data_IF_071380025309
#
_entry.id   IF_071380025309
#
_cell.length_a   1.000
_cell.length_b   1.000
_cell.length_c   1.000
_cell.angle_alpha   90.00
_cell.angle_beta   90.00
_cell.angle_gamma   90.00
#
_symmetry.space_group_name_H-M   'P 1'
#
loop_
_entity.id
_entity.type
_entity.pdbx_description
1 polymer ?
#
# COMPACT_ATOMS: atom_id res chain seq x y z
N UNK A 1 -9.37 -11.13 21.28
CA UNK A 1 -10.04 -11.64 19.92
C UNK A 1 -8.91 -11.81 18.48
N UNK A 2 -9.23 -12.76 17.97
CA UNK A 2 -7.97 -12.34 16.90
C UNK A 2 -8.33 -11.33 16.25
N UNK A 3 -7.12 -10.27 15.54
CA UNK A 3 -7.55 -9.31 14.96
C UNK A 3 -8.13 -9.50 13.41
N UNK A 4 -9.07 -8.55 12.49
CA UNK A 4 -9.17 -9.23 11.48
C UNK A 4 -9.29 -7.65 10.40
N UNK A 5 -8.72 -7.81 9.23
CA UNK A 5 -8.30 -6.95 8.63
C UNK A 5 -8.78 -6.46 7.05
N UNK A 6 -9.53 -5.79 7.09
CA UNK A 6 -10.32 -5.74 5.49
C UNK A 6 -9.06 -4.84 4.44
N UNK A 7 -8.87 -5.74 3.11
CA UNK A 7 -7.88 -5.33 2.08
C UNK A 7 -8.75 -4.96 0.92
N UNK A 8 -8.90 -3.97 0.70
CA UNK A 8 -9.86 -3.22 -0.51
C UNK A 8 -8.52 -3.05 -1.84
N UNK A 9 -8.95 -3.81 -2.66
CA UNK A 9 -7.78 -3.22 -3.93
C UNK A 9 -8.41 -4.21 -5.14
N UNK A 10 -8.03 -4.46 -6.25
CA UNK A 10 -8.20 -5.35 -7.45
C UNK A 10 -7.61 -6.68 -7.12
N UNK A 11 -8.00 -7.82 -7.89
CA UNK A 11 -7.72 -9.22 -8.27
C UNK A 11 -7.28 -8.90 -9.28
N UNK A 12 -5.83 -9.07 -9.76
CA UNK A 12 -5.38 -9.85 -10.86
C UNK A 12 -4.93 -10.78 -10.94
N UNK A 13 -5.78 -11.43 -11.56
CA UNK A 13 -5.85 -13.09 -11.30
C UNK A 13 -4.08 -13.75 -11.56
N UNK A 14 -3.79 -13.36 -12.54
CA UNK A 14 -2.19 -13.66 -12.64
C UNK A 14 -1.48 -12.42 -12.60
N UNK A 15 -0.26 -12.79 -11.82
CA UNK A 15 0.93 -11.50 -11.77
C UNK A 15 0.91 -11.28 -10.03
N UNK A 16 1.99 -10.49 -9.10
CA UNK A 16 2.34 -10.51 -8.00
C UNK A 16 1.94 -8.65 -7.82
N UNK A 17 0.60 -8.49 -8.00
CA UNK A 17 0.20 -7.20 -6.93
C UNK A 17 -0.91 -7.63 -6.41
N UNK A 18 -1.55 -6.39 -6.13
CA UNK A 18 -2.95 -6.43 -5.17
C UNK A 18 -3.95 -7.48 -4.09
N UNK A 19 -4.41 -7.45 -4.12
CA UNK A 19 -4.92 -8.53 -3.41
C UNK A 19 -4.66 -10.08 -3.41
N UNK A 20 -3.46 -10.60 -4.86
CA UNK A 20 -3.33 -11.40 -5.14
C UNK A 20 -2.02 -11.48 -4.26
N UNK A 21 -1.38 -10.82 -3.65
CA UNK A 21 -0.16 -10.39 -2.66
C UNK A 21 -0.70 -10.06 -1.24
N UNK A 22 -1.76 -8.81 -1.35
CA UNK A 22 -2.00 -8.40 0.08
C UNK A 22 -2.27 -9.84 1.11
N UNK A 23 -3.87 -10.55 0.67
CA UNK A 23 -4.09 -11.51 1.25
C UNK A 23 -3.16 -12.69 1.96
N UNK A 24 -2.49 -13.37 1.27
CA UNK A 24 -0.99 -14.29 1.66
C UNK A 24 -0.49 -13.53 2.76
N UNK A 25 0.05 -12.29 2.90
CA UNK A 25 0.88 -11.36 3.36
C UNK A 25 0.82 -11.08 4.68
N UNK A 26 -0.65 -11.05 4.49
CA UNK A 26 -1.35 -10.37 5.66
C UNK A 26 -1.41 -11.51 6.51
N UNK A 27 -2.07 -12.35 5.64
CA UNK A 27 -2.66 -13.95 6.44
C UNK A 27 -1.29 -14.71 7.33
N UNK A 28 0.06 -14.56 6.50
CA UNK A 28 1.15 -14.86 7.34
C UNK A 28 1.53 -13.87 8.01
N UNK A 29 1.39 -12.51 8.52
CA UNK A 29 1.36 -11.96 9.36
C UNK A 29 0.26 -12.25 10.79
N UNK A 30 -0.54 -13.57 10.54
CA UNK A 30 -1.47 -13.98 11.85
C UNK A 30 -2.58 -12.91 12.02
N UNK A 31 -2.86 -12.49 10.86
CA UNK A 31 -4.03 -11.44 11.03
C UNK A 31 -5.38 -12.34 9.99
N UNK A 32 -6.49 -12.33 10.21
CA UNK A 32 -7.26 -13.02 9.92
C UNK A 32 -7.97 -11.70 8.69
N UNK A 33 -8.04 -12.00 7.47
CA UNK A 33 -7.70 -11.13 6.07
C UNK A 33 -9.39 -11.22 5.34
N UNK A 34 -9.69 -10.43 5.51
CA UNK A 34 -11.05 -10.16 4.78
C UNK A 34 -10.34 -9.63 3.39
N UNK A 35 -11.30 -9.60 2.00
CA UNK A 35 -10.79 -8.62 1.04
C UNK A 35 -12.61 -8.46 0.45
N UNK A 36 -12.10 -7.19 -0.09
CA UNK A 36 -13.37 -6.19 -0.83
C UNK A 36 -12.55 -6.17 -2.17
N UNK A 37 -12.53 -6.75 -3.26
CA UNK A 37 -12.56 -6.46 -4.59
C UNK A 37 -13.15 -5.91 -5.04
N UNK A 38 -11.87 -4.30 -5.55
CA UNK A 38 -12.74 -3.24 -6.52
C UNK A 38 -12.87 -3.50 -8.20
N UNK A 39 -11.96 -4.65 -8.47
CA UNK A 39 -12.43 -5.38 -9.56
C UNK A 39 -11.51 -6.61 -9.65
N UNK A 40 -11.61 -7.11 -11.12
CA UNK A 40 -11.37 -8.28 -11.33
C UNK A 40 -10.31 -7.83 -13.05
N UNK A 41 -9.21 -8.37 -12.69
CA UNK A 41 -8.21 -8.62 -13.96
C UNK A 41 -7.78 -9.70 -14.13
N UNK A 42 -7.54 -10.08 -15.67
CA UNK A 42 -7.18 -11.24 -16.22
C UNK A 42 -5.81 -11.58 -15.58
N UNK A 43 -5.07 -10.33 -15.58
CA UNK A 43 -3.42 -10.04 -15.16
C UNK A 43 -3.54 -8.56 -15.09
N UNK A 44 -2.43 -8.39 -14.10
CA UNK A 44 -2.05 -6.76 -13.85
C UNK A 44 -1.60 -6.28 -15.02
N UNK A 45 -1.82 -4.67 -15.46
CA UNK A 45 -1.81 -3.71 -16.10
C UNK A 45 0.20 -3.35 -16.78
N UNK A 46 0.80 -4.20 -15.79
CA UNK A 46 2.23 -3.60 -16.25
C UNK A 46 3.02 -4.71 -16.76
N UNK A 47 3.52 -4.21 -18.29
CA UNK A 47 4.06 -5.17 -19.16
C UNK A 47 3.69 -6.42 -19.84
N UNK A 48 1.97 -6.95 -19.67
CA UNK A 48 1.51 -7.33 -20.01
C UNK A 48 0.71 -6.77 -22.03
N UNK A 49 0.79 -7.38 -23.06
CA UNK A 49 0.15 -6.97 -23.85
C UNK A 49 -1.65 -6.13 -23.52
N UNK A 50 -2.17 -6.89 -22.73
CA UNK A 50 -3.27 -6.30 -22.59
C UNK A 50 -4.29 -7.16 -21.36
N UNK A 51 -5.28 -6.79 -20.79
CA UNK A 51 -5.90 -7.34 -20.04
C UNK A 51 -7.48 -7.39 -20.18
N UNK A 52 -8.28 -7.98 -19.76
CA UNK A 52 -9.55 -7.74 -19.03
C UNK A 52 -10.01 -7.74 -17.98
N UNK A 53 -11.19 -6.18 -17.94
CA UNK A 53 -11.04 -5.62 -17.00
C UNK A 53 -13.14 -5.35 -16.45
N UNK A 54 -13.00 -6.38 -15.45
CA UNK A 54 -14.80 -5.91 -14.85
C UNK A 54 -14.47 -5.50 -13.26
N UNK A 55 -15.38 -4.06 -13.34
CA UNK A 55 -15.54 -3.08 -12.06
C UNK A 55 -16.78 -3.75 -11.35
N UNK A 56 -16.07 -3.66 -9.88
CA UNK A 56 -16.95 -4.25 -8.79
C UNK A 56 -17.80 -3.07 -7.69
N UNK A 57 -17.86 -1.89 -8.45
CA UNK A 57 -18.26 -0.72 -7.99
C UNK A 57 -19.64 -0.66 -7.34
N UNK A 58 -20.56 -1.39 -8.11
CA UNK A 58 -22.18 -1.66 -7.84
C UNK A 58 -22.00 -2.62 -6.94
N UNK A 59 -21.37 -3.93 -6.55
CA UNK A 59 -21.22 -5.00 -5.41
C UNK A 59 -20.86 -3.89 -4.44
N UNK A 60 -20.05 -3.34 -3.87
CA UNK A 60 -19.21 -2.52 -2.99
C UNK A 60 -20.89 -2.08 -1.44
N UNK A 61 -22.08 -1.81 -2.28
CA UNK A 61 -23.31 -1.37 -1.45
C UNK A 61 -23.36 -2.54 -0.54
N UNK A 62 -23.80 -3.49 -1.84
CA UNK A 62 -24.47 -5.26 -1.32
C UNK A 62 -23.42 -5.78 -0.38
N UNK A 63 -22.68 -5.64 -0.52
CA UNK A 63 -21.47 -6.90 0.18
C UNK A 63 -21.30 -5.68 1.79
N UNK A 64 -21.46 -4.25 1.26
CA UNK A 64 -21.48 -3.61 2.91
C UNK A 64 -22.91 -3.99 3.60
N UNK A 65 -23.89 -3.82 3.17
CA UNK A 65 -25.37 -4.30 3.42
C UNK A 65 -25.42 -5.88 4.01
N UNK A 66 -24.97 -6.90 3.17
CA UNK A 66 -25.06 -8.02 3.63
C UNK A 66 -23.84 -8.35 5.10
N UNK A 67 -22.64 -7.48 5.35
CA UNK A 67 -21.85 -7.42 6.18
C UNK A 67 -22.46 -7.27 7.40
N UNK A 68 -23.69 -6.01 7.32
CA UNK A 68 -24.12 -5.17 8.74
C UNK A 68 -24.92 -6.25 9.07
N UNK A 69 -26.04 -6.51 8.10
CA UNK A 69 -26.78 -7.83 8.30
C UNK A 69 -26.44 -9.47 9.64
N UNK A 70 -24.81 -9.20 8.97
CA UNK A 70 -24.38 -10.88 9.42
C UNK A 70 -23.43 -9.83 10.74
N UNK A 71 -23.11 -8.52 11.18
CA UNK A 71 -22.62 -7.93 12.02
C UNK A 71 -21.42 -8.36 11.66
N UNK A 72 -20.54 -8.35 11.03
CA UNK A 72 -19.18 -8.26 10.28
C UNK A 72 -18.61 -6.71 10.34
N UNK A 73 -17.46 -7.14 11.25
CA UNK A 73 -16.89 -5.56 11.43
C UNK A 73 -15.02 -6.17 11.52
N UNK A 74 -14.37 -5.15 11.32
CA UNK A 74 -12.81 -5.29 11.41
C UNK A 74 -11.82 -3.88 11.96
N UNK A 75 -10.95 -4.83 12.55
CA UNK A 75 -9.91 -3.78 13.03
C UNK A 75 -9.24 -3.26 12.33
N UNK A 76 -9.25 -3.29 11.40
CA UNK A 76 -8.65 -2.58 10.43
C UNK A 76 -8.96 -2.84 8.80
N UNK A 77 -8.39 -1.14 8.26
CA UNK A 77 -8.64 -1.42 6.51
C UNK A 77 -7.78 -0.80 6.00
N UNK A 78 -7.50 -1.71 4.61
CA UNK A 78 -6.00 -1.16 3.80
C UNK A 78 -6.79 -0.86 2.70
N UNK A 79 -6.12 -0.09 1.94
CA UNK A 79 -6.89 0.21 0.76
C UNK A 79 -5.29 0.50 -0.15
N UNK A 80 -5.51 -0.19 -1.72
CA UNK A 80 -4.44 -0.31 -2.53
C UNK A 80 -5.44 0.24 -3.79
N UNK A 81 -4.86 -0.33 -5.16
CA UNK A 81 -5.75 -0.07 -6.35
C UNK A 81 -7.56 0.37 -6.04
N UNK A 82 -7.78 1.33 -6.26
CA UNK A 82 -9.24 1.57 -6.30
C UNK A 82 -9.29 2.63 -7.40
N UNK A 83 -11.06 2.88 -7.94
CA UNK A 83 -11.02 4.08 -9.01
C UNK A 83 -11.70 4.91 -7.98
N UNK A 84 -12.25 6.62 -8.57
CA UNK A 84 -12.47 7.45 -7.54
C UNK A 84 -13.91 7.45 -7.76
N UNK A 85 -14.85 6.58 -8.20
CA UNK A 85 -15.84 6.60 -8.03
C UNK A 85 -15.96 5.21 -7.23
N UNK A 86 -15.40 4.36 -6.11
CA UNK A 86 -15.40 3.79 -5.08
C UNK A 86 -15.19 4.30 -4.04
N UNK A 87 -14.25 5.67 -3.76
CA UNK A 87 -14.10 6.24 -2.70
C UNK A 87 -15.18 6.34 -1.92
N UNK A 88 -16.82 6.94 -2.14
CA UNK A 88 -17.32 7.41 -1.47
C UNK A 88 -17.97 6.07 -1.00
N UNK A 89 -17.93 4.95 -1.55
CA UNK A 89 -18.70 3.23 -0.65
C UNK A 89 -17.51 2.71 0.01
N UNK A 90 -16.15 3.05 -0.31
CA UNK A 90 -14.91 2.47 0.66
C UNK A 90 -15.06 3.92 1.88
N UNK A 91 -15.24 4.76 1.85
CA UNK A 91 -15.48 5.55 3.19
C UNK A 91 -16.58 5.11 4.00
N UNK A 92 -17.65 5.13 3.27
CA UNK A 92 -19.20 3.96 4.30
C UNK A 92 -18.60 2.49 4.60
N UNK A 93 -17.94 1.95 4.22
CA UNK A 93 -17.66 0.99 4.69
C UNK A 93 -16.54 1.04 5.88
N UNK A 94 -15.77 1.97 5.43
CA UNK A 94 -14.52 1.98 6.79
C UNK A 94 -15.10 2.58 7.94
N UNK A 95 -16.35 3.30 8.04
CA UNK A 95 -17.21 3.95 9.10
C UNK A 95 -17.77 3.02 9.71
N UNK A 96 -18.97 2.30 8.71
CA UNK A 96 -19.64 1.36 9.25
C UNK A 96 -19.41 -0.15 9.51
N UNK A 97 -18.54 -0.74 9.02
CA UNK A 97 -17.86 -1.97 9.55
C UNK A 97 -16.66 -1.92 10.20
N UNK A 98 -16.39 -0.88 10.82
CA UNK A 98 -15.10 -0.32 12.00
C UNK A 98 -15.73 -1.04 13.09
N UNK A 99 -14.69 -1.66 14.18
CA UNK A 99 -14.45 -1.79 15.27
C UNK A 99 -13.90 -0.47 16.02
N UNK A 100 -14.38 -0.38 17.08
CA UNK A 100 -13.89 0.88 17.84
C UNK A 100 -12.61 1.05 17.80
N UNK A 101 -12.01 1.96 17.87
CA UNK A 101 -10.42 1.76 17.09
C UNK A 101 -9.61 1.44 15.92
N UNK A 102 -10.62 1.00 15.31
CA UNK A 102 -10.23 0.27 13.87
C UNK A 102 -8.78 1.45 12.75
N UNK A 103 -7.94 0.44 12.75
CA UNK A 103 -7.22 1.66 11.45
C UNK A 103 -7.59 1.65 10.19
N UNK A 104 -7.22 2.81 9.79
CA UNK A 104 -7.42 2.78 8.00
C UNK A 104 -6.13 3.57 7.83
N UNK A 105 -5.14 2.65 7.18
CA UNK A 105 -4.36 2.26 6.23
C UNK A 105 -4.51 2.82 4.58
N UNK A 106 -3.63 3.66 4.03
CA UNK A 106 -3.87 4.03 3.05
C UNK A 106 -2.63 3.43 2.38
N UNK A 107 -2.51 3.25 1.14
CA UNK A 107 -1.64 3.20 -0.17
C UNK A 107 -2.33 4.14 -1.11
N UNK A 108 -2.17 5.26 -1.50
CA UNK A 108 -2.53 6.16 -2.28
C UNK A 108 -2.11 5.22 -3.51
N UNK A 109 -2.17 4.44 -3.97
CA UNK A 109 -1.91 3.89 -5.89
C UNK A 109 -2.46 4.41 -6.46
N UNK A 110 -1.16 5.44 -7.34
CA UNK A 110 -2.05 6.20 -8.45
C UNK A 110 -0.67 6.32 -9.42
N UNK A 111 0.33 6.33 -9.59
CA UNK A 111 1.37 6.73 -9.75
C UNK A 111 2.79 6.30 -9.88
N UNK A 112 3.65 6.22 -10.71
CA UNK A 112 5.25 6.22 -10.72
C UNK A 112 5.89 6.76 -11.15
N UNK A 113 7.79 7.21 -11.00
CA UNK A 113 8.31 7.81 -11.71
C UNK A 113 7.63 8.70 -12.83
N UNK A 114 7.30 9.73 -11.84
CA UNK A 114 6.36 10.99 -12.43
C UNK A 114 5.07 11.41 -12.98
N UNK A 115 4.53 9.86 -13.50
CA UNK A 115 3.45 9.65 -14.47
C UNK A 115 2.18 8.82 -13.38
N UNK A 116 0.83 9.41 -13.88
CA UNK A 116 -0.05 8.37 -13.52
C UNK A 116 0.10 7.33 -13.95
N UNK A 117 -0.41 6.11 -13.34
CA UNK A 117 -0.59 4.80 -14.21
C UNK A 117 -2.32 4.87 -15.28
N UNK A 118 -1.51 3.90 -16.44
CA UNK A 118 -3.37 3.60 -16.82
C UNK A 118 -4.30 3.72 -16.02
N UNK A 119 -5.47 4.50 -16.59
CA UNK A 119 -6.81 4.51 -16.28
C UNK A 119 -6.86 5.54 -15.30
N UNK A 120 -6.16 6.32 -14.81
CA UNK A 120 -6.18 7.46 -14.07
C UNK A 120 -6.15 8.55 -14.60
N UNK A 121 -7.25 9.21 -13.91
CA UNK A 121 -6.99 11.39 -14.65
C UNK A 121 -6.34 12.13 -13.93
N UNK A 122 -6.16 13.47 -14.34
CA UNK A 122 -5.64 14.78 -13.47
C UNK A 122 -6.25 14.52 -12.07
N UNK A 123 -7.69 14.35 -12.17
CA UNK A 123 -8.36 14.95 -11.48
C UNK A 123 -8.57 13.99 -10.20
N UNK A 124 -7.71 12.87 -10.22
CA UNK A 124 -7.70 11.46 -9.07
C UNK A 124 -7.01 12.03 -8.21
N UNK A 125 -5.51 12.78 -8.04
CA UNK A 125 -4.94 12.89 -6.82
C UNK A 125 -5.47 13.97 -6.00
N UNK A 126 -7.17 14.86 -6.55
CA UNK A 126 -7.68 15.45 -5.80
C UNK A 126 -8.69 14.24 -5.23
N UNK A 127 -9.52 13.79 -5.55
CA UNK A 127 -10.27 12.44 -4.94
C UNK A 127 -9.20 11.45 -3.99
N UNK A 128 -8.24 11.08 -4.22
CA UNK A 128 -7.12 10.65 -3.42
C UNK A 128 -7.53 11.12 -2.19
N UNK A 129 -7.50 12.58 -2.15
CA UNK A 129 -6.76 13.23 -0.72
C UNK A 129 -8.02 13.15 0.08
N UNK A 130 -10.01 12.19 -0.22
CA UNK A 130 -11.12 12.41 0.57
C UNK A 130 -10.32 10.82 1.21
N UNK A 131 -10.11 9.96 0.65
CA UNK A 131 -9.27 8.26 0.94
C UNK A 131 -8.31 8.79 2.20
N UNK A 132 -7.88 9.52 1.99
CA UNK A 132 -6.06 9.74 3.11
C UNK A 132 -6.86 10.41 4.32
N UNK A 133 -7.51 11.43 4.06
CA UNK A 133 -8.27 12.51 5.16
C UNK A 133 -8.86 11.35 6.29
N UNK A 134 -8.15 11.72 7.33
CA UNK A 134 -8.86 10.59 8.73
C UNK A 134 -7.80 9.32 8.66
N UNK A 135 -6.92 9.20 7.55
CA UNK A 135 -6.13 8.01 7.39
C UNK A 135 -5.57 7.98 8.85
N UNK A 136 -4.85 6.62 9.50
CA UNK A 136 -3.93 6.40 10.95
C UNK A 136 -2.39 6.68 9.85
N UNK A 137 -2.45 5.75 8.51
CA UNK A 137 -1.16 6.11 8.21
C UNK A 137 -1.67 5.94 6.82
N UNK A 138 -0.76 6.83 6.13
CA UNK A 138 -0.12 6.79 4.80
C UNK A 138 0.88 6.25 3.82
N UNK A 139 1.16 5.95 2.78
CA UNK A 139 2.51 4.92 2.15
C UNK A 139 2.64 5.71 0.50
N UNK A 140 2.45 6.99 0.45
CA UNK A 140 2.52 7.36 -0.78
C UNK A 140 4.52 7.35 -1.35
N UNK A 141 4.73 6.84 -2.42
CA UNK A 141 6.03 7.00 -3.15
C UNK A 141 5.94 8.31 -3.33
N UNK A 142 7.44 8.70 -3.84
CA UNK A 142 7.86 9.91 -4.40
C UNK A 142 6.89 10.93 -5.13
N UNK A 143 6.44 9.98 -6.00
CA UNK A 143 5.64 10.45 -7.56
C UNK A 143 4.25 10.71 -6.94
N UNK A 144 3.49 9.93 -6.00
CA UNK A 144 2.11 10.30 -5.34
C UNK A 144 2.05 11.12 -4.48
N UNK A 145 3.05 11.01 -3.31
CA UNK A 145 3.18 11.78 -3.07
C UNK A 145 3.53 13.93 -3.29
N UNK A 146 3.97 13.64 -4.48
CA UNK A 146 4.08 14.82 -5.25
C UNK A 146 2.70 15.56 -5.97
N UNK A 147 1.87 14.35 -6.42
CA UNK A 147 0.80 14.63 -7.23
C UNK A 147 -0.44 14.75 -6.17
N UNK A 148 -0.72 14.22 -4.76
CA UNK A 148 -1.17 14.78 -3.36
C UNK A 148 -1.04 16.01 -3.20
N UNK A 149 0.62 16.67 -3.05
CA UNK A 149 0.23 18.06 -2.62
C UNK A 149 0.31 19.03 -3.86
N UNK A 150 0.27 18.34 -5.29
CA UNK A 150 0.34 19.53 -6.54
C UNK A 150 1.27 20.40 -6.88
N UNK A 151 2.63 19.82 -6.34
CA UNK A 151 4.25 19.96 -6.26
C UNK A 151 4.85 18.80 -7.61
N UNK A 152 5.77 19.73 -7.93
CA UNK A 152 6.68 18.57 -9.08
C UNK A 152 7.07 17.95 -8.91
N UNK A 153 7.50 16.36 -9.70
CA UNK A 153 7.78 15.38 -9.03
C UNK A 153 9.58 15.67 -8.90
N UNK A 154 10.55 15.50 -8.16
CA UNK A 154 11.85 15.33 -7.93
C UNK A 154 11.80 13.86 -7.63
N UNK A 155 12.90 13.19 -8.56
CA UNK A 155 13.46 11.90 -9.08
C UNK A 155 14.54 12.15 -7.30
N UNK A 156 15.85 13.01 -7.37
CA UNK A 156 16.99 13.10 -6.53
C UNK A 156 17.28 14.06 -6.65
N UNK A 157 18.53 14.37 -5.54
CA UNK A 157 19.07 15.75 -5.20
C UNK A 157 18.23 16.95 -4.70
N UNK A 158 17.21 16.27 -4.12
CA UNK A 158 16.50 16.32 -3.03
C UNK A 158 17.40 16.07 -1.64
N UNK A 159 16.86 17.24 -0.36
CA UNK A 159 18.02 16.55 1.07
C UNK A 159 17.06 16.06 1.98
N UNK A 160 17.48 15.87 2.88
CA UNK A 160 16.64 15.91 4.31
C UNK A 160 15.14 17.00 4.62
N UNK A 161 15.58 18.36 4.34
CA UNK A 161 15.13 18.99 4.81
C UNK A 161 12.95 19.13 3.90
N UNK A 162 13.48 18.51 2.36
CA UNK A 162 12.92 18.54 1.53
C UNK A 162 11.49 17.24 1.88
N UNK A 163 11.91 16.31 2.48
CA UNK A 163 11.60 14.98 2.53
C UNK A 163 10.85 15.03 3.83
N UNK A 164 11.49 15.53 5.01
CA UNK A 164 10.80 15.86 6.32
C UNK A 164 9.43 17.18 6.00
N UNK A 165 9.38 17.73 4.99
CA UNK A 165 8.47 19.29 4.48
C UNK A 165 7.89 18.28 3.75
N UNK A 166 7.40 17.77 3.12
CA UNK A 166 7.24 16.66 2.32
C UNK A 166 5.69 16.16 3.24
N UNK A 167 6.50 15.33 4.19
CA UNK A 167 5.94 14.10 5.01
C UNK A 167 5.19 14.82 5.98
N UNK A 168 5.84 16.59 6.62
CA UNK A 168 4.91 16.90 7.16
C UNK A 168 3.05 17.62 7.14
N UNK A 169 3.99 18.10 4.96
CA UNK A 169 2.42 18.75 4.07
C UNK A 169 1.96 17.27 3.65
N UNK A 170 2.12 16.39 3.87
CA UNK A 170 0.84 15.49 3.62
C UNK A 170 0.69 14.97 4.61
N UNK A 171 0.87 14.90 5.73
CA UNK A 171 -0.18 15.03 7.09
C UNK A 171 -0.93 15.95 7.32
N UNK A 172 -0.42 16.83 6.62
CA UNK A 172 -1.42 18.24 7.07
C UNK A 172 -2.89 18.09 6.26
N UNK A 173 -2.83 17.62 4.76
CA UNK A 173 -3.92 16.88 4.68
C UNK A 173 -4.95 16.17 5.02
N UNK A 174 -4.83 15.60 6.57
CA UNK A 174 -5.53 15.28 7.55
C UNK A 174 -4.90 13.81 7.76
N UNK A 175 -3.62 12.64 7.50
CA UNK A 175 -3.71 11.85 7.96
C UNK A 175 -2.42 11.99 9.19
N UNK A 176 -2.33 10.94 10.12
CA UNK A 176 -2.06 10.88 11.19
C UNK A 176 -0.51 10.40 11.49
N UNK A 177 -0.21 9.88 10.51
CA UNK A 177 1.46 9.13 10.11
C UNK A 177 1.39 9.17 8.85
N UNK A 178 3.13 9.17 8.24
CA UNK A 178 2.73 9.29 7.14
C UNK A 178 4.30 8.75 6.71
N UNK A 179 4.23 7.21 5.57
CA UNK A 179 5.62 6.77 5.24
C UNK A 179 5.67 6.93 3.80
N UNK A 180 6.75 7.81 3.34
CA UNK A 180 7.02 8.02 2.29
C UNK A 180 8.06 7.21 1.59
N UNK A 181 7.43 6.34 0.78
CA UNK A 181 8.36 5.19 0.17
C UNK A 181 9.30 5.62 -1.10
N UNK A 182 10.43 5.00 -1.08
CA UNK A 182 11.37 5.30 -2.43
C UNK A 182 12.55 6.54 -2.09
N UNK A 183 12.98 6.58 -1.11
CA UNK A 183 13.38 8.17 -0.40
C UNK A 183 14.69 7.30 -0.52
N UNK A 184 16.05 8.10 -1.15
CA UNK A 184 17.23 8.03 -1.00
C UNK A 184 18.20 9.07 -1.60
N UNK A 185 19.23 9.42 -0.43
CA UNK A 185 20.31 10.40 -0.09
C UNK A 185 21.52 10.14 -1.02
N UNK A 186 21.47 8.92 -1.09
CA UNK A 186 22.47 8.40 -1.44
C UNK A 186 22.45 7.36 -2.45
N UNK A 187 22.66 7.06 -3.36
CA UNK A 187 22.71 6.26 -5.10
C UNK A 187 22.87 4.71 -4.56
N UNK A 188 23.56 4.12 -3.47
CA UNK A 188 24.02 2.80 -3.47
C UNK A 188 22.76 2.59 -2.24
N UNK A 189 21.88 3.06 -1.70
CA UNK A 189 20.78 3.37 -0.29
C UNK A 189 19.28 3.81 -1.35
N UNK A 190 18.52 2.85 -0.63
CA UNK A 190 17.10 3.46 -0.90
C UNK A 190 16.28 2.81 -0.15
N UNK A 191 15.20 3.70 0.55
CA UNK A 191 14.31 3.33 1.77
C UNK A 191 13.38 4.06 2.07
N UNK A 192 13.26 4.33 2.97
CA UNK A 192 11.74 4.97 3.64
C UNK A 192 11.87 6.12 4.71
N UNK A 193 10.99 7.69 4.70
CA UNK A 193 11.26 8.31 5.69
C UNK A 193 9.53 8.48 6.36
N UNK A 194 9.81 8.10 7.60
CA UNK A 194 8.36 7.53 8.58
C UNK A 194 8.29 8.92 9.62
N UNK A 195 7.28 9.28 9.08
CA UNK A 195 6.64 10.53 10.04
C UNK A 195 5.67 10.17 11.03
N UNK A 196 5.99 10.35 12.19
CA UNK A 196 4.57 9.58 13.15
C UNK A 196 3.67 10.77 14.29
N UNK A 197 3.40 11.54 13.26
CA UNK A 197 3.06 12.88 14.01
C UNK A 197 4.09 13.77 14.74
N UNK A 198 5.05 13.44 15.04
CA UNK A 198 5.80 14.20 15.46
C UNK A 198 7.05 14.46 15.58
N UNK A 199 7.77 13.91 14.85
CA UNK A 199 9.62 13.25 14.13
C UNK A 199 9.26 12.92 12.69
N UNK A 200 10.44 12.94 11.89
CA UNK A 200 10.70 12.21 10.93
C UNK A 200 11.72 11.13 11.14
N UNK A 201 11.82 9.69 10.59
CA UNK A 201 12.76 9.04 11.53
C UNK A 201 12.85 8.19 9.44
N UNK A 202 14.37 7.56 9.04
CA UNK A 202 15.02 7.38 8.00
C UNK A 202 14.94 5.51 8.65
N UNK A 203 14.91 4.33 7.65
CA UNK A 203 15.41 3.79 6.85
C UNK A 203 15.46 3.43 6.06
N UNK A 204 16.64 2.64 5.22
CA UNK A 204 17.60 2.63 4.31
C UNK A 204 18.28 1.16 4.10
N UNK A 205 17.99 0.23 2.93
CA UNK A 205 18.74 -1.10 2.53
C UNK A 205 19.84 -0.49 1.06
N UNK A 206 20.62 -1.49 1.06
CA UNK A 206 21.08 -1.12 -0.08
C UNK A 206 20.29 -1.13 -1.02
N UNK A 207 20.50 -0.33 -1.97
CA UNK A 207 19.61 -0.71 -3.62
C UNK A 207 19.99 -1.44 -4.05
N UNK A 208 18.86 -2.64 -4.52
CA UNK A 208 18.84 -3.69 -5.47
C UNK A 208 18.86 -3.02 -6.75
N UNK A 209 19.81 -3.68 -7.92
CA UNK A 209 20.03 -3.55 -8.88
C UNK A 209 18.94 -3.89 -10.02
N UNK A 210 17.42 -4.74 -9.57
CA UNK A 210 16.48 -4.53 -10.55
C UNK A 210 15.19 -4.11 -9.54
N UNK A 211 14.46 -3.29 -10.28
CA UNK A 211 13.03 -3.51 -9.88
C UNK A 211 12.11 -3.81 -10.68
N UNK A 212 11.23 -4.09 -10.00
CA UNK A 212 9.80 -5.30 -9.92
C UNK A 212 8.42 -4.80 -9.22
N UNK A 213 7.79 -5.15 -10.41
CA UNK A 213 6.16 -5.29 -9.83
C UNK A 213 5.81 -5.79 -8.85
N UNK A 214 4.96 -4.74 -8.09
CA UNK A 214 4.32 -5.62 -6.82
C UNK A 214 5.09 -5.34 -5.11
N UNK A 215 6.00 -4.50 -5.61
CA UNK A 215 6.79 -4.45 -4.37
C UNK A 215 6.19 -3.45 -3.04
N UNK A 216 5.23 -2.60 -4.25
CA UNK A 216 4.34 -1.64 -3.26
C UNK A 216 3.52 -2.43 -1.97
N UNK A 217 2.93 -3.26 -2.92
CA UNK A 217 1.62 -3.97 -2.38
C UNK A 217 1.93 -4.76 -1.10
N UNK A 218 3.76 -5.46 -1.61
CA UNK A 218 4.17 -6.54 -0.47
C UNK A 218 4.67 -5.73 0.50
N UNK A 219 5.31 -4.29 0.51
CA UNK A 219 5.51 -3.39 1.08
C UNK A 219 4.46 -2.93 2.15
N UNK A 220 3.55 -2.53 1.71
CA UNK A 220 2.33 -2.11 2.64
C UNK A 220 1.69 -3.16 3.05
N UNK A 221 1.58 -4.56 2.63
CA UNK A 221 0.57 -5.28 3.23
C UNK A 221 1.43 -5.96 4.62
N UNK A 222 2.71 -6.00 4.19
CA UNK A 222 3.78 -5.98 5.51
C UNK A 222 3.46 -4.95 6.58
N UNK A 223 3.99 -3.75 6.28
CA UNK A 223 3.59 -2.71 7.13
C UNK A 223 2.12 -2.71 7.89
N UNK A 224 1.02 -2.92 6.97
CA UNK A 224 -0.26 -3.22 7.58
C UNK A 224 -0.60 -4.60 8.68
N UNK A 225 0.24 -5.97 8.40
CA UNK A 225 -0.12 -6.98 9.04
C UNK A 225 1.21 -6.43 10.57
N UNK A 226 2.06 -6.23 10.13
CA UNK A 226 2.93 -5.84 11.21
C UNK A 226 2.37 -4.69 12.52
N UNK A 227 1.57 -3.64 11.84
CA UNK A 227 0.85 -2.67 12.82
C UNK A 227 -0.08 -3.26 13.78
N UNK A 228 -1.11 -4.35 13.10
CA UNK A 228 -1.77 -4.94 13.53
C UNK A 228 -1.07 -6.23 14.47
N UNK A 229 -0.09 -6.58 14.43
CA UNK A 229 1.07 -7.06 15.27
C UNK A 229 1.63 -6.28 16.63
N UNK A 230 1.21 -5.03 16.82
CA UNK A 230 1.48 -4.33 17.66
C UNK A 230 2.60 -3.39 17.24
N UNK A 231 4.02 -3.75 16.01
CA UNK A 231 4.95 -3.28 15.95
C UNK A 231 4.84 -1.34 15.84
N UNK A 232 5.90 -0.93 15.96
CA UNK A 232 5.82 0.79 16.16
C UNK A 232 5.82 0.76 15.00
N UNK A 233 5.48 2.31 14.31
CA UNK A 233 5.62 2.56 12.86
C UNK A 233 6.83 2.22 12.17
N UNK A 234 8.36 3.01 12.80
CA UNK A 234 9.19 2.50 11.80
C UNK A 234 9.75 0.92 12.42
N UNK A 235 8.91 -0.02 12.83
CA UNK A 235 9.51 -1.16 12.97
C UNK A 235 8.59 -1.83 11.97
N UNK A 236 7.39 -1.53 11.66
CA UNK A 236 7.03 -1.94 10.16
C UNK A 236 7.26 -1.53 9.03
N UNK A 237 7.58 0.05 9.19
CA UNK A 237 7.84 0.56 8.33
C UNK A 237 9.62 -0.17 7.73
N UNK A 238 10.56 -0.68 8.52
CA UNK A 238 11.79 -1.03 8.13
C UNK A 238 11.42 -2.59 7.95
N UNK A 239 10.20 -3.74 8.78
CA UNK A 239 10.47 -4.63 8.36
C UNK A 239 10.03 -5.14 6.95
N UNK A 240 9.08 -4.15 6.64
CA UNK A 240 8.15 -4.07 4.99
C UNK A 240 9.79 -3.70 3.86
N UNK A 241 10.58 -3.04 4.38
CA UNK A 241 11.44 -2.96 3.30
C UNK A 241 12.52 -4.00 3.39
N UNK A 242 13.03 -4.52 4.69
CA UNK A 242 13.52 -5.48 4.50
C UNK A 242 13.25 -6.99 3.87
N UNK A 243 11.67 -7.25 3.98
CA UNK A 243 10.91 -8.48 3.49
C UNK A 243 10.96 -8.25 1.76
N UNK A 244 10.64 -6.85 1.29
CA UNK A 244 11.02 -6.34 -0.11
C UNK A 244 12.20 -6.75 -0.50
N UNK A 245 13.25 -6.19 0.24
CA UNK A 245 14.74 -6.90 -0.21
C UNK A 245 14.98 -8.26 -0.16
N UNK A 246 14.51 -8.84 0.75
CA UNK A 246 14.61 -10.07 0.64
C UNK A 246 13.70 -11.28 -0.70
N UNK A 247 12.71 -10.31 -1.08
CA UNK A 247 12.09 -10.61 -2.38
C UNK A 247 12.66 -10.56 -3.37
N UNK A 248 13.27 -9.20 -3.35
CA UNK A 248 13.87 -9.21 -4.53
C UNK A 248 15.03 -9.69 -5.03
N UNK A 249 15.57 -10.42 -3.88
CA UNK A 249 16.99 -11.01 -3.89
C UNK A 249 16.64 -12.63 -4.32
N UNK A 250 15.29 -12.93 -3.70
CA UNK A 250 14.60 -14.49 -4.11
C UNK A 250 14.36 -14.72 -5.59
N UNK A 251 14.15 -13.41 -6.42
CA UNK A 251 13.71 -13.11 -8.03
C UNK A 251 14.69 -13.36 -9.13
N UNK A 252 15.96 -12.28 -7.79
CA UNK A 252 17.36 -11.95 -9.58
C UNK A 252 17.72 -13.20 -10.07
N UNK A 253 17.99 -12.98 -11.49
CA UNK A 253 18.50 -13.88 -11.70
C UNK A 253 17.11 -14.85 -12.71
N UNK A 254 16.14 -14.59 -12.09
CA UNK A 254 14.78 -15.60 -12.92
C UNK A 254 14.52 -14.57 -13.47
N UNK A 255 14.54 -14.87 -14.60
CA UNK A 255 14.21 -13.52 -16.40
C UNK A 255 12.82 -14.25 -16.54
N UNK A 256 12.39 -15.58 -16.13
CA UNK A 256 10.89 -15.87 -16.46
C UNK A 256 10.07 -15.16 -15.86
N UNK A 257 10.47 -15.00 -14.27
CA UNK A 257 9.37 -14.11 -13.48
C UNK A 257 9.74 -12.77 -13.63
N UNK A 258 9.30 -12.10 -14.59
CA UNK A 258 9.20 -10.50 -14.90
C UNK A 258 8.13 -9.97 -14.13
N UNK A 259 7.37 -10.62 -14.38
CA UNK A 259 5.82 -10.09 -13.48
C UNK A 259 5.75 -9.71 -12.31
N UNK A 260 6.51 -9.86 -11.47
CA UNK A 260 6.53 -9.50 -10.02
C UNK A 260 7.74 -9.92 -9.11
N UNK A 261 7.86 -9.99 -7.66
CA UNK A 261 8.39 -10.39 -7.08
C UNK A 261 8.39 -12.01 -6.48
N UNK A 262 8.71 -13.17 -6.33
CA UNK A 262 8.66 -14.48 -5.37
C UNK A 262 8.35 -14.13 -4.00
N UNK A 263 7.87 -12.96 -4.03
CA UNK A 263 7.30 -12.88 -2.14
C UNK A 263 6.99 -13.98 -1.51
N UNK A 264 6.61 -15.12 -2.07
CA UNK A 264 5.69 -16.37 -1.59
C UNK A 264 7.06 -17.33 -0.49
N UNK A 265 8.03 -16.80 -1.51
CA UNK A 265 9.53 -17.29 -0.75
C UNK A 265 9.73 -16.43 0.08
N UNK A 266 9.85 -15.20 0.29
CA UNK A 266 10.13 -14.85 1.34
C UNK A 266 8.92 -14.29 2.61
N UNK A 267 8.10 -14.63 2.32
CA UNK A 267 7.17 -15.67 3.83
C UNK A 267 7.69 -15.92 4.87
N UNK A 268 8.70 -16.89 5.02
CA UNK A 268 9.26 -17.44 5.87
C UNK A 268 10.15 -16.77 6.58
N UNK A 269 10.63 -15.53 5.73
CA UNK A 269 11.53 -14.62 6.98
C UNK A 269 10.70 -13.34 7.61
N UNK A 270 9.40 -13.56 6.94
CA UNK A 270 8.51 -12.23 7.40
C UNK A 270 7.81 -12.81 8.67
N UNK A 271 7.51 -14.19 8.89
CA UNK A 271 6.76 -14.93 9.96
C UNK A 271 7.80 -15.43 11.10
N UNK A 272 9.24 -15.02 10.51
CA UNK A 272 10.38 -15.41 11.47
C UNK A 272 10.70 -13.93 11.94
N UNK A 273 10.37 -13.05 11.24
CA UNK A 273 10.96 -11.29 12.08
C UNK A 273 9.71 -11.26 12.88
N UNK A 274 8.19 -11.41 12.46
CA UNK A 274 7.40 -11.32 13.85
C UNK A 274 7.12 -12.21 14.85
N UNK A 275 7.84 -13.05 14.90
CA UNK A 275 7.45 -14.08 15.86
C UNK A 275 8.46 -13.91 17.27
#
# INVERSE_FOLDING_TARGET
MDKRLLTIQDISCVGQCSLTVALPVISACGIETGILPSSVLSNHTAGYSGWTFHDLTEDMPKILERWLTEKVSFDAFYTGYVSKAQIPYILEIMEKAARPGALRIVDPVMADNGKLYTGFDEDFPQEMKNLIKDADVIMPNLTEAAFLLGQPYVAEGYDKAFIEKMARDLAALGAKNVIVTGVSFDPSKLGVAVYDGNKVEYYFNEKQAVSSHGTGDLYASVVAGALLRGKSLLEAASLGADVVVEAIKLTAGDKDHWYGVKFEQALPYLIKRLS
#
